data_IF_124457777218
#
_entry.id   IF_124457777218
#
_cell.length_a   1.000
_cell.length_b   1.000
_cell.length_c   1.000
_cell.angle_alpha   90.00
_cell.angle_beta   90.00
_cell.angle_gamma   90.00
#
_symmetry.space_group_name_H-M   'P 1'
#
loop_
_entity.id
_entity.type
_entity.pdbx_description
1 polymer ?
#
# COMPACT_ATOMS: atom_id res chain seq x y z
N UNK A 1 -1.79 4.87 -32.71
CA UNK A 1 -1.09 4.08 -33.73
C UNK A 1 0.04 3.36 -32.39
N UNK A 2 0.51 4.45 -31.72
CA UNK A 2 1.66 3.50 -30.54
C UNK A 2 0.90 3.29 -29.60
N UNK A 3 -0.21 3.88 -29.10
CA UNK A 3 -0.63 3.63 -27.58
C UNK A 3 -1.21 2.28 -27.85
N UNK A 4 -1.86 2.03 -28.37
CA UNK A 4 -2.77 0.69 -29.19
C UNK A 4 -1.53 -0.56 -29.05
N UNK A 5 -0.21 -0.38 -29.74
CA UNK A 5 1.02 -0.87 -29.07
C UNK A 5 1.62 -0.90 -28.09
N UNK A 6 1.65 -0.39 -27.28
CA UNK A 6 1.89 -0.42 -26.18
C UNK A 6 1.14 -1.27 -24.69
N UNK A 7 -0.06 -1.10 -25.41
CA UNK A 7 -1.08 -1.86 -24.44
C UNK A 7 -0.94 -3.53 -24.71
N UNK A 8 -0.57 -3.73 -26.20
CA UNK A 8 -0.36 -5.43 -26.46
C UNK A 8 0.90 -5.96 -26.05
N UNK A 9 1.65 -5.15 -25.59
CA UNK A 9 2.82 -5.99 -25.53
C UNK A 9 3.96 -5.46 -24.48
N UNK A 10 3.98 -6.49 -23.58
CA UNK A 10 4.52 -5.85 -22.23
C UNK A 10 5.92 -5.29 -22.20
N UNK A 11 6.13 -4.19 -21.11
CA UNK A 11 6.96 -3.41 -21.69
C UNK A 11 8.41 -3.77 -21.36
N UNK A 12 9.27 -4.64 -21.96
CA UNK A 12 10.63 -4.84 -21.34
C UNK A 12 11.47 -5.67 -22.66
N UNK A 13 10.72 -5.57 -24.30
CA UNK A 13 11.19 -6.29 -24.81
C UNK A 13 11.84 -5.41 -25.68
N UNK A 14 10.66 -4.37 -26.00
CA UNK A 14 10.98 -2.84 -27.25
C UNK A 14 11.78 -2.00 -26.70
N UNK A 15 11.98 -1.93 -25.07
CA UNK A 15 13.16 -0.63 -24.48
C UNK A 15 14.07 -0.51 -25.20
N UNK A 16 14.68 -1.33 -25.56
CA UNK A 16 16.33 -1.40 -26.68
C UNK A 16 16.24 -1.11 -27.84
N UNK A 17 15.23 -1.03 -28.37
CA UNK A 17 15.29 -1.08 -29.89
C UNK A 17 14.67 0.01 -30.75
N UNK A 18 14.14 1.20 -30.33
CA UNK A 18 13.66 1.66 -31.56
C UNK A 18 14.29 3.13 -30.68
N UNK A 19 15.16 3.46 -30.28
CA UNK A 19 15.18 4.80 -29.60
C UNK A 19 16.65 5.15 -29.63
N UNK A 20 17.58 3.94 -30.07
CA UNK A 20 19.41 4.05 -29.45
C UNK A 20 20.21 4.91 -31.34
N UNK A 21 19.76 4.95 -31.96
CA UNK A 21 20.68 5.33 -33.41
C UNK A 21 20.26 6.83 -33.98
N UNK A 22 19.42 7.68 -33.31
CA UNK A 22 19.30 9.05 -34.26
C UNK A 22 18.81 10.04 -34.00
N UNK A 23 18.76 9.65 -32.26
CA UNK A 23 17.98 11.45 -31.60
C UNK A 23 19.11 11.45 -30.52
N UNK A 24 19.76 12.54 -29.78
CA UNK A 24 20.44 13.13 -29.05
C UNK A 24 19.66 12.78 -27.64
N UNK A 25 20.85 12.83 -26.73
CA UNK A 25 20.06 12.60 -24.87
C UNK A 25 19.53 13.36 -24.71
N UNK A 26 19.05 14.75 -25.06
CA UNK A 26 18.42 16.02 -24.73
C UNK A 26 16.59 15.60 -25.59
N UNK A 27 17.02 15.08 -26.75
CA UNK A 27 15.87 14.87 -27.35
C UNK A 27 14.80 13.40 -27.19
N UNK A 28 16.04 12.41 -26.40
CA UNK A 28 15.15 11.56 -25.87
C UNK A 28 14.74 11.98 -24.51
N UNK A 29 15.22 12.51 -23.36
CA UNK A 29 14.53 13.04 -22.53
C UNK A 29 13.44 13.74 -22.60
N UNK A 30 13.14 14.85 -23.62
CA UNK A 30 12.03 15.27 -23.90
C UNK A 30 11.18 14.41 -24.36
N UNK A 31 11.36 13.55 -25.35
CA UNK A 31 10.38 12.57 -26.08
C UNK A 31 9.97 11.68 -24.47
N UNK A 32 10.63 11.15 -23.62
CA UNK A 32 10.32 10.73 -22.51
C UNK A 32 9.67 11.18 -21.43
N UNK A 33 10.05 12.15 -21.39
CA UNK A 33 8.90 13.34 -20.16
C UNK A 33 7.39 13.44 -21.25
N UNK A 34 7.06 13.55 -22.23
CA UNK A 34 6.34 13.68 -23.28
C UNK A 34 4.99 12.63 -23.36
N UNK A 35 5.72 11.54 -23.51
CA UNK A 35 5.21 10.09 -23.52
C UNK A 35 4.89 9.47 -21.85
N UNK A 36 5.52 9.79 -20.75
CA UNK A 36 5.63 9.88 -19.35
C UNK A 36 4.07 10.36 -19.30
N UNK A 37 3.58 11.62 -19.51
CA UNK A 37 3.10 12.65 -19.39
C UNK A 37 1.62 12.03 -19.74
N UNK A 38 1.78 11.17 -21.31
CA UNK A 38 0.74 10.68 -21.72
C UNK A 38 0.20 9.50 -21.18
N UNK A 39 0.94 8.88 -20.64
CA UNK A 39 1.12 7.30 -19.97
C UNK A 39 0.44 7.12 -18.62
N UNK A 40 0.91 7.96 -18.08
CA UNK A 40 0.87 8.40 -16.67
C UNK A 40 -0.06 9.46 -15.94
N UNK A 41 -0.56 9.05 -15.02
CA UNK A 41 -1.59 10.34 -14.61
C UNK A 41 -1.63 10.13 -13.12
N UNK A 42 -1.23 11.19 -12.05
CA UNK A 42 -0.35 11.38 -10.98
C UNK A 42 -2.34 12.14 -10.29
N UNK A 43 -1.55 11.45 -9.31
CA UNK A 43 -2.94 12.00 -8.14
C UNK A 43 -2.54 12.15 -7.20
N UNK A 44 -2.44 13.74 -6.63
CA UNK A 44 -2.20 14.36 -5.34
C UNK A 44 -0.48 15.21 -5.95
N UNK A 45 0.13 15.61 -5.02
CA UNK A 45 1.73 16.38 -5.33
C UNK A 45 2.16 16.41 -3.77
N UNK A 46 3.43 15.70 -3.53
CA UNK A 46 4.64 15.49 -2.43
C UNK A 46 5.07 16.59 -2.07
N UNK A 47 4.58 17.62 -3.11
CA UNK A 47 5.48 19.53 -2.88
C UNK A 47 5.15 19.84 -1.16
N UNK A 48 3.59 19.52 -0.53
CA UNK A 48 3.55 19.70 0.76
C UNK A 48 3.84 18.51 1.51
N UNK A 49 4.97 18.59 2.00
CA UNK A 49 4.98 17.06 2.89
C UNK A 49 5.72 17.55 4.11
N UNK A 50 5.22 17.55 5.33
CA UNK A 50 5.27 18.04 6.68
C UNK A 50 6.59 16.99 7.35
N UNK A 51 5.99 16.06 6.79
CA UNK A 51 7.62 15.08 7.49
C UNK A 51 8.30 14.74 6.21
N UNK A 52 9.67 15.21 6.13
CA UNK A 52 10.52 14.78 4.56
C UNK A 52 10.51 13.36 4.63
N UNK A 53 9.52 12.38 3.69
CA UNK A 53 9.60 11.42 3.07
C UNK A 53 11.06 10.80 3.14
N UNK A 54 11.76 11.41 2.21
CA UNK A 54 13.11 10.87 1.59
C UNK A 54 13.68 10.93 2.97
N UNK A 55 13.77 10.61 4.11
CA UNK A 55 14.04 10.06 5.49
C UNK A 55 14.12 8.77 5.71
N UNK A 56 12.56 8.13 5.40
CA UNK A 56 11.99 7.07 5.63
C UNK A 56 12.90 6.07 4.47
N UNK A 57 13.31 6.29 3.43
CA UNK A 57 14.00 5.31 2.12
C UNK A 57 15.12 4.70 3.15
N UNK A 58 14.79 3.27 2.89
CA UNK A 58 15.64 1.88 3.43
C UNK A 58 16.26 2.55 5.60
N UNK A 59 14.87 3.31 5.57
CA UNK A 59 15.71 3.24 7.28
C UNK A 59 14.75 1.90 8.18
N UNK A 60 14.41 1.21 8.18
CA UNK A 60 14.63 -0.60 8.48
C UNK A 60 14.94 -1.63 7.56
N UNK A 61 15.96 -1.68 6.65
CA UNK A 61 16.55 -2.38 6.12
C UNK A 61 16.94 -3.41 6.84
N UNK A 62 16.01 -4.64 6.11
CA UNK A 62 16.23 -6.33 6.21
C UNK A 62 15.47 -6.54 7.63
N UNK A 63 14.72 -5.38 8.40
CA UNK A 63 13.82 -5.60 9.35
C UNK A 63 12.89 -6.27 8.88
N UNK A 64 12.05 -7.02 9.87
CA UNK A 64 10.05 -7.46 9.51
C UNK A 64 9.35 -6.46 10.24
N UNK A 65 8.02 -5.93 9.56
CA UNK A 65 7.61 -5.48 9.47
C UNK A 65 5.80 -5.96 9.62
N UNK A 66 5.03 -5.98 10.71
CA UNK A 66 3.48 -6.04 10.35
C UNK A 66 2.56 -4.99 9.62
N UNK A 67 1.86 -5.52 8.52
CA UNK A 67 0.92 -4.37 8.12
C UNK A 67 -0.74 -5.15 8.47
N UNK A 68 -1.49 -4.67 9.14
CA UNK A 68 -2.87 -5.00 9.89
C UNK A 68 -4.19 -4.15 9.23
N UNK A 69 -4.49 -5.01 8.56
CA UNK A 69 -6.07 -4.53 8.04
C UNK A 69 -7.33 -4.68 9.21
N UNK A 70 -8.47 -4.59 8.87
CA UNK A 70 -9.45 -4.49 9.30
C UNK A 70 -10.83 -5.58 9.21
N UNK A 71 -10.14 -6.73 8.77
CA UNK A 71 -11.30 -7.47 7.98
C UNK A 71 -11.80 -8.40 9.43
N UNK A 72 -13.05 -9.35 9.14
CA UNK A 72 -13.44 -9.58 10.42
C UNK A 72 -13.04 -10.78 11.18
N UNK A 73 -11.88 -11.44 10.76
CA UNK A 73 -10.57 -12.56 11.17
C UNK A 73 -10.28 -11.85 12.28
N UNK A 74 -9.83 -10.89 12.89
CA UNK A 74 -9.46 -9.84 13.59
C UNK A 74 -9.83 -9.70 14.90
N UNK A 75 -11.27 -10.43 15.45
CA UNK A 75 -12.07 -10.66 16.23
C UNK A 75 -11.75 -12.12 16.65
N UNK A 76 -11.42 -12.95 16.17
CA UNK A 76 -10.64 -14.35 16.75
C UNK A 76 -9.31 -14.42 16.81
N UNK A 77 -7.71 -13.09 16.61
CA UNK A 77 -6.96 -13.46 16.83
C UNK A 77 -6.72 -12.78 18.20
N UNK A 78 -5.57 -13.59 19.11
CA UNK A 78 -5.21 -12.53 20.47
C UNK A 78 -4.23 -11.28 19.75
N UNK A 79 -5.16 -10.06 19.85
CA UNK A 79 -3.90 -9.09 19.58
C UNK A 79 -2.95 -8.47 20.66
N UNK A 80 -3.19 -8.98 21.87
CA UNK A 80 -2.55 -8.97 23.00
C UNK A 80 -1.29 -9.57 22.70
N UNK A 81 -1.03 -10.66 21.77
CA UNK A 81 0.20 -11.73 22.23
C UNK A 81 0.95 -10.86 21.04
N UNK A 82 0.42 -10.60 19.82
CA UNK A 82 1.41 -9.75 18.60
C UNK A 82 2.18 -8.50 19.24
N UNK A 83 3.60 -8.90 18.88
CA UNK A 83 4.49 -8.33 18.98
C UNK A 83 4.99 -8.11 17.83
N UNK A 84 5.47 -6.61 17.28
CA UNK A 84 6.01 -5.96 15.81
C UNK A 84 7.22 -5.31 15.97
N UNK A 85 8.26 -5.35 15.30
CA UNK A 85 9.38 -3.65 15.78
C UNK A 85 8.44 -3.02 15.12
N UNK A 86 7.74 -3.03 13.56
CA UNK A 86 6.89 -1.80 13.60
C UNK A 86 5.70 -2.47 12.79
N UNK A 87 4.62 -1.45 13.25
CA UNK A 87 3.01 -1.81 13.02
C UNK A 87 2.74 -0.89 11.32
N UNK A 88 2.15 -1.10 10.68
CA UNK A 88 1.35 -0.22 9.80
C UNK A 88 -0.22 -0.49 9.85
N UNK A 89 -0.90 0.30 10.28
CA UNK A 89 -2.26 0.32 10.65
C UNK A 89 -3.18 0.81 9.27
N UNK A 90 -3.70 -0.02 8.47
CA UNK A 90 -4.54 0.42 7.80
C UNK A 90 -5.78 1.07 8.00
N UNK A 91 -6.62 2.16 7.60
CA UNK A 91 -7.62 3.10 7.92
C UNK A 91 -7.66 2.98 9.10
N UNK A 92 -9.19 2.57 9.52
CA UNK A 92 -9.64 1.98 11.20
C UNK A 92 -9.04 0.89 12.24
N UNK A 93 -8.02 0.22 11.40
CA UNK A 93 -7.32 -0.38 12.02
C UNK A 93 -6.33 0.32 13.09
N UNK A 94 -6.38 1.47 13.04
CA UNK A 94 -5.30 2.34 13.72
C UNK A 94 -5.62 2.01 15.28
N UNK A 95 -7.61 1.60 15.42
CA UNK A 95 -8.22 1.46 17.01
C UNK A 95 -7.36 0.30 17.47
N UNK A 96 -6.43 -0.59 16.61
CA UNK A 96 -5.83 -1.48 17.48
C UNK A 96 -4.50 -1.14 17.98
N UNK A 97 -4.09 -0.18 18.04
CA UNK A 97 -2.51 0.29 18.47
C UNK A 97 -2.32 0.38 19.56
N UNK A 98 -3.52 0.62 20.33
CA UNK A 98 -3.07 0.54 22.01
C UNK A 98 -3.54 -1.14 22.00
N UNK A 99 -3.75 -2.64 21.58
CA UNK A 99 -3.72 -3.78 21.87
C UNK A 99 -2.82 -4.29 20.81
N UNK A 100 -1.89 -4.28 20.01
CA UNK A 100 -0.74 -4.81 19.30
C UNK A 100 0.69 -4.12 20.42
N UNK A 101 1.60 -4.97 20.79
CA UNK A 101 3.16 -4.43 21.19
C UNK A 101 3.95 -4.35 19.81
N UNK A 102 4.07 -3.04 19.85
CA UNK A 102 4.62 -2.49 18.82
C UNK A 102 5.73 -1.19 19.42
N UNK A 103 7.18 -1.75 18.69
CA UNK A 103 8.22 -0.18 18.89
C UNK A 103 8.38 0.51 18.25
N UNK A 104 7.23 0.54 16.87
CA UNK A 104 6.92 1.49 16.21
C UNK A 104 5.76 1.59 15.21
N UNK A 105 4.82 2.50 15.62
CA UNK A 105 3.53 2.37 14.68
C UNK A 105 3.39 3.80 14.05
N UNK A 106 2.83 3.32 12.35
CA UNK A 106 2.31 4.14 11.45
C UNK A 106 0.71 3.48 11.23
N UNK A 107 0.26 4.69 10.62
CA UNK A 107 -1.02 4.55 10.43
C UNK A 107 -1.54 5.00 8.63
N UNK A 108 -1.47 4.60 8.04
CA UNK A 108 -2.09 4.64 6.59
C UNK A 108 -3.45 5.07 6.19
N UNK A 109 -3.67 5.86 5.06
CA UNK A 109 -5.13 6.45 4.75
C UNK A 109 -4.58 6.65 3.32
N UNK A 110 -4.97 6.69 2.42
CA UNK A 110 -4.72 6.48 0.80
C UNK A 110 -6.24 6.92 0.40
N UNK A 111 -7.33 7.36 1.37
CA UNK A 111 -8.71 7.63 0.37
C UNK A 111 -9.22 9.16 1.08
N UNK A 112 -9.63 10.23 0.67
CA UNK A 112 -9.96 11.15 1.23
C UNK A 112 -11.43 11.19 2.20
N UNK A 113 -12.22 10.52 1.27
CA UNK A 113 -13.22 9.98 1.51
C UNK A 113 -13.18 9.16 2.98
N UNK A 114 -12.42 8.31 3.09
CA UNK A 114 -11.93 7.91 4.39
C UNK A 114 -11.68 8.52 5.29
N UNK A 115 -10.75 9.34 5.44
CA UNK A 115 -10.15 10.37 6.17
C UNK A 115 -11.07 11.36 6.76
N UNK A 116 -11.96 11.75 6.11
CA UNK A 116 -13.49 12.11 6.42
C UNK A 116 -13.96 11.61 6.98
N UNK A 117 -14.53 10.51 7.31
CA UNK A 117 -15.27 10.20 8.07
C UNK A 117 -14.82 9.16 9.45
N UNK A 118 -13.41 9.10 9.45
CA UNK A 118 -12.88 8.48 10.62
C UNK A 118 -11.32 9.23 10.47
N UNK A 119 -10.29 9.63 9.76
CA UNK A 119 -9.40 10.38 10.01
C UNK A 119 -9.01 11.05 10.75
N UNK A 120 -10.11 12.19 11.36
CA UNK A 120 -10.17 12.77 12.36
C UNK A 120 -10.10 12.52 14.07
N UNK A 121 -10.30 10.75 13.64
CA UNK A 121 -10.25 10.01 15.30
C UNK A 121 -9.09 9.88 15.32
N UNK A 122 -7.78 10.06 14.43
CA UNK A 122 -6.24 9.36 14.82
C UNK A 122 -6.16 10.49 15.58
N UNK A 123 -5.56 9.97 17.01
CA UNK A 123 -4.38 11.06 18.10
C UNK A 123 -2.85 10.65 17.01
N UNK A 124 -2.65 11.60 17.05
CA UNK A 124 -1.28 12.14 15.99
C UNK A 124 -0.17 11.42 17.36
N UNK A 125 -0.42 11.45 18.27
CA UNK A 125 1.03 11.35 19.61
C UNK A 125 0.78 9.67 19.61
N UNK A 126 -0.51 9.20 18.77
CA UNK A 126 -0.45 7.37 19.35
C UNK A 126 1.08 6.96 18.03
N UNK A 127 0.87 7.59 16.84
CA UNK A 127 1.88 7.31 15.92
C UNK A 127 3.32 8.04 15.89
N UNK A 128 4.09 6.79 15.49
CA UNK A 128 5.47 7.49 14.78
C UNK A 128 5.99 8.20 13.84
N UNK A 129 4.74 7.49 12.76
CA UNK A 129 4.31 7.77 11.38
C UNK A 129 3.19 8.03 10.61
N UNK A 130 2.29 8.96 10.07
CA UNK A 130 0.99 8.87 9.68
C UNK A 130 0.66 9.17 7.96
N UNK A 131 1.25 7.97 7.46
CA UNK A 131 0.63 8.95 5.69
C UNK A 131 -0.45 8.47 5.40
N UNK A 132 -0.70 9.87 4.78
CA UNK A 132 -1.72 10.29 4.28
C UNK A 132 -1.84 10.68 2.55
N UNK A 133 -2.24 10.04 1.64
CA UNK A 133 -2.61 10.72 0.73
C UNK A 133 -2.24 12.16 0.16
N UNK A 134 -1.26 12.32 -0.34
CA UNK A 134 -1.32 13.89 -0.50
C UNK A 134 -2.74 14.73 -1.19
N UNK A 135 -3.69 13.61 -1.72
CA UNK A 135 -4.88 14.14 -1.88
C UNK A 135 -6.19 14.78 -0.86
N UNK A 136 -5.27 14.36 0.06
CA UNK A 136 -5.96 14.54 1.58
C UNK A 136 -5.51 15.76 1.96
N UNK A 137 -6.54 16.68 2.52
CA UNK A 137 -6.34 17.76 2.68
C UNK A 137 -6.99 18.13 4.14
N UNK A 138 -5.82 18.16 4.94
CA UNK A 138 -5.94 18.20 6.67
C UNK A 138 -6.00 19.64 7.24
N UNK A 139 -5.28 20.03 6.41
CA UNK A 139 -4.46 21.71 7.26
C UNK A 139 -3.28 21.32 7.99
N UNK A 140 -2.89 20.11 8.82
CA UNK A 140 -1.70 19.79 9.59
C UNK A 140 -0.60 20.03 9.26
N UNK A 141 0.09 20.59 10.02
CA UNK A 141 1.48 20.14 9.60
C UNK A 141 1.99 19.95 11.10
N UNK A 142 2.29 18.54 11.25
CA UNK A 142 2.75 17.81 12.15
C UNK A 142 4.45 16.85 11.57
N UNK A 143 5.36 16.62 12.34
CA UNK A 143 6.44 16.35 12.14
C UNK A 143 6.36 14.75 11.65
N UNK A 144 5.70 13.96 12.17
CA UNK A 144 5.67 12.58 12.14
C UNK A 144 4.38 12.51 10.62
N UNK A 145 3.66 13.43 10.11
CA UNK A 145 3.06 13.72 9.06
C UNK A 145 3.74 13.59 7.28
N UNK A 146 4.05 12.66 6.89
CA UNK A 146 3.91 11.94 5.59
C UNK A 146 3.03 12.09 4.71
N UNK A 147 3.29 12.26 3.16
CA UNK A 147 2.60 12.68 2.11
C UNK A 147 2.92 11.61 1.43
N UNK A 148 2.32 10.93 0.50
CA UNK A 148 2.40 9.92 -0.69
C UNK A 148 1.56 10.89 -1.80
N UNK A 149 2.14 10.79 -3.05
CA UNK A 149 1.02 10.63 -4.36
C UNK A 149 1.13 9.30 -4.64
N UNK A 150 0.05 8.65 -5.88
CA UNK A 150 0.32 7.83 -6.29
C UNK A 150 -0.40 7.97 -7.78
N UNK A 151 0.06 7.19 -8.71
CA UNK A 151 -0.22 6.99 -10.29
C UNK A 151 -2.10 6.63 -10.35
N UNK A 152 -2.90 7.27 -11.02
CA UNK A 152 -4.40 7.16 -11.24
C UNK A 152 -4.33 5.94 -12.28
N UNK A 153 -3.23 5.71 -13.56
CA UNK A 153 -2.95 5.26 -14.11
C UNK A 153 -1.39 4.97 -14.73
N UNK A 154 -0.09 4.61 -14.68
CA UNK A 154 -0.41 2.94 -14.62
C UNK A 154 -0.27 2.61 -13.32
N UNK A 155 -1.03 1.45 -13.04
CA UNK A 155 -1.45 1.00 -11.44
C UNK A 155 -0.68 -1.10 -10.96
N UNK A 156 -0.86 -1.27 -9.93
CA UNK A 156 -0.56 -2.26 -9.74
C UNK A 156 -0.49 -3.51 -10.61
N UNK A 157 -1.60 -3.30 -11.01
CA UNK A 157 -2.23 -4.37 -12.37
C UNK A 157 -1.24 -4.85 -13.23
N UNK A 158 -0.74 -3.56 -13.53
CA UNK A 158 0.18 -3.27 -14.91
C UNK A 158 1.67 -3.87 -14.25
N UNK A 159 2.00 -4.61 -12.93
CA UNK A 159 2.91 -5.52 -12.84
C UNK A 159 4.25 -4.22 -12.27
N UNK A 160 3.46 -2.74 -12.07
CA UNK A 160 4.72 -1.67 -11.29
C UNK A 160 4.43 -2.18 -10.39
N UNK A 161 5.57 -1.89 -9.30
CA UNK A 161 5.95 -1.57 -7.84
C UNK A 161 6.91 -0.77 -7.55
N UNK A 162 6.76 0.43 -6.83
CA UNK A 162 7.46 1.58 -6.11
C UNK A 162 8.23 1.03 -5.18
N UNK A 163 9.67 1.64 -5.57
CA UNK A 163 10.41 0.82 -4.13
C UNK A 163 11.67 2.45 -4.03
N UNK A 164 11.21 3.48 -4.82
CA UNK A 164 11.85 4.84 -4.13
C UNK A 164 10.44 5.69 -3.68
N UNK A 165 10.67 5.81 -2.44
CA UNK A 165 9.48 6.29 -1.24
C UNK A 165 9.34 7.85 -1.60
N UNK A 166 9.83 8.57 -2.76
CA UNK A 166 9.69 10.21 -3.19
C UNK A 166 9.00 10.16 -4.39
N UNK A 167 8.48 8.66 -4.94
CA UNK A 167 7.96 8.86 -6.37
C UNK A 167 6.65 8.29 -5.80
N UNK A 168 5.76 8.66 -7.07
CA UNK A 168 4.11 8.46 -6.72
C UNK A 168 4.00 6.47 -6.62
N UNK A 169 3.13 5.94 -5.52
CA UNK A 169 3.09 4.73 -5.52
C UNK A 169 1.64 4.30 -6.68
N UNK A 170 2.29 2.98 -6.90
CA UNK A 170 0.97 2.33 -7.73
C UNK A 170 -0.38 1.78 -7.03
N UNK A 171 -1.55 2.32 -6.97
CA UNK A 171 -2.82 1.72 -6.53
C UNK A 171 -3.06 0.34 -7.08
N UNK A 172 -3.98 -0.02 -6.78
CA UNK A 172 -4.93 -1.67 -6.37
C UNK A 172 -6.02 -1.60 -5.42
N UNK A 173 -6.81 -0.72 -5.49
CA UNK A 173 -7.64 -0.34 -4.81
C UNK A 173 -7.98 -0.87 -2.92
N UNK A 174 -6.81 -1.22 -2.79
CA UNK A 174 -6.76 -1.18 -1.34
C UNK A 174 -5.50 -0.38 -0.64
N UNK A 175 -6.01 0.01 0.31
CA UNK A 175 -4.80 0.45 0.94
C UNK A 175 -3.53 -0.59 1.41
N UNK A 176 -3.85 -1.08 1.85
CA UNK A 176 -2.88 -2.57 2.06
C UNK A 176 -1.81 -2.35 1.00
N UNK A 177 -2.09 -1.90 -0.27
CA UNK A 177 -1.30 -2.34 -1.71
C UNK A 177 -0.10 -0.66 -1.57
N UNK A 178 -0.48 0.29 -1.14
CA UNK A 178 0.19 1.53 -0.42
C UNK A 178 1.22 1.05 0.38
N UNK A 179 0.79 0.35 1.56
CA UNK A 179 1.40 -0.05 2.47
C UNK A 179 2.48 -0.82 2.60
N UNK A 180 2.31 -1.86 1.32
CA UNK A 180 3.47 -3.05 1.09
C UNK A 180 4.49 -2.20 -0.02
N UNK A 181 4.21 -0.85 -0.52
CA UNK A 181 5.19 -0.23 -1.45
C UNK A 181 5.58 0.69 -0.38
N UNK A 182 5.26 1.33 0.34
CA UNK A 182 5.64 2.15 1.60
C UNK A 182 7.13 1.20 2.58
N UNK A 183 6.45 -0.23 3.02
CA UNK A 183 7.22 -0.60 4.00
C UNK A 183 8.79 -1.94 2.91
N UNK A 184 8.59 -1.62 1.17
CA UNK A 184 9.65 -2.19 0.80
C UNK A 184 10.56 -1.01 0.17
N UNK A 185 9.95 0.49 0.08
CA UNK A 185 10.84 1.84 0.29
C UNK A 185 11.71 1.84 1.22
N UNK A 186 11.05 1.39 2.76
CA UNK A 186 11.48 1.43 3.69
C UNK A 186 13.06 0.70 3.94
N UNK A 187 12.92 -0.81 3.22
CA UNK A 187 13.48 -1.41 3.23
C UNK A 187 13.03 -3.19 4.07
N UNK A 188 12.35 -2.89 4.42
CA UNK A 188 11.66 -4.23 4.82
C UNK A 188 11.87 -5.23 4.05
N UNK A 189 12.23 -6.49 4.49
CA UNK A 189 12.58 -7.86 3.69
C UNK A 189 11.53 -8.85 4.26
N UNK A 190 10.68 -8.77 5.72
CA UNK A 190 9.53 -9.58 6.22
C UNK A 190 8.77 -8.42 6.25
N UNK A 191 7.50 -8.94 5.41
CA UNK A 191 6.10 -7.92 5.16
C UNK A 191 4.89 -9.31 5.84
N UNK A 192 5.07 -9.03 7.01
CA UNK A 192 3.24 -10.11 7.13
C UNK A 192 2.14 -9.24 7.56
N UNK A 193 1.16 -9.43 6.38
CA UNK A 193 -0.16 -9.31 6.48
C UNK A 193 -0.92 -9.76 7.29
N UNK A 194 -1.59 -9.18 7.91
CA UNK A 194 -3.18 -9.89 9.30
C UNK A 194 -3.71 -8.80 9.40
N UNK A 195 -4.97 -9.53 9.20
CA UNK A 195 -6.94 -8.44 8.90
C UNK A 195 -6.72 -8.58 7.34
N UNK A 196 -6.29 -8.79 6.90
CA UNK A 196 -6.16 -8.39 5.24
C UNK A 196 -6.76 -9.88 4.43
N UNK A 197 -8.22 -10.22 4.57
CA UNK A 197 -8.89 -11.34 4.17
C UNK A 197 -8.88 -10.83 2.65
N UNK A 198 -9.95 -9.98 2.31
CA UNK A 198 -10.55 -9.94 1.16
C UNK A 198 -11.81 -11.02 1.39
N UNK A 199 -12.28 -11.18 1.86
CA UNK A 199 -13.29 -12.11 1.83
C UNK A 199 -15.12 -11.28 2.07
N UNK A 200 -15.10 -10.43 2.21
CA UNK A 200 -16.12 -9.08 1.86
C UNK A 200 -17.32 -9.44 2.01
N UNK A 201 -18.23 -10.89 3.25
CA UNK A 201 -19.04 -11.11 3.43
C UNK A 201 -20.38 -10.62 3.27
N UNK A 202 -21.59 -10.83 3.16
CA UNK A 202 -22.81 -9.98 3.24
C UNK A 202 -23.37 -9.69 4.93
N UNK A 203 -22.52 -10.16 5.87
CA UNK A 203 -22.92 -9.95 7.43
C UNK A 203 -22.01 -9.35 8.06
N UNK A 204 -20.77 -9.33 7.87
CA UNK A 204 -19.43 -8.26 8.47
C UNK A 204 -18.29 -8.52 7.78
N UNK A 205 -18.51 -7.14 7.22
CA UNK A 205 -17.01 -6.56 6.44
C UNK A 205 -15.81 -6.24 7.25
N UNK A 206 -15.39 -5.74 8.48
CA UNK A 206 -14.67 -5.54 9.06
C UNK A 206 -14.73 -6.30 10.91
N UNK A 207 -14.38 -5.89 11.63
CA UNK A 207 -14.37 -6.50 12.64
C UNK A 207 -14.99 -5.33 13.38
N UNK A 208 -15.14 -4.23 13.39
CA UNK A 208 -15.95 -3.10 14.19
C UNK A 208 -17.32 -3.22 13.15
N UNK A 209 -18.03 -2.46 13.85
CA UNK A 209 -19.23 -1.80 13.02
C UNK A 209 -18.92 -0.89 12.21
N UNK A 210 -19.36 -0.82 10.93
CA UNK A 210 -18.96 0.13 9.72
C UNK A 210 -20.03 1.32 9.73
N UNK A 211 -19.80 2.62 9.57
CA UNK A 211 -20.58 3.32 9.06
C UNK A 211 -21.28 3.12 7.53
N UNK A 212 -22.57 3.90 7.77
CA UNK A 212 -23.32 3.71 6.33
C UNK A 212 -22.58 3.67 5.04
N UNK A 213 -21.50 4.52 4.87
CA UNK A 213 -20.77 4.31 3.68
C UNK A 213 -19.78 3.12 3.44
N UNK A 214 -19.56 2.66 4.87
CA UNK A 214 -18.31 1.55 4.91
C UNK A 214 -18.84 0.29 4.54
N UNK A 215 -20.17 0.24 4.97
CA UNK A 215 -21.34 -0.73 4.74
C UNK A 215 -21.40 -0.57 3.52
N UNK A 216 -22.14 -0.18 2.39
CA UNK A 216 -22.40 0.52 1.20
C UNK A 216 -21.02 0.33 0.12
N UNK A 217 -19.99 0.60 0.63
CA UNK A 217 -18.95 0.49 -0.26
C UNK A 217 -18.55 -0.95 -0.62
N UNK A 218 -18.23 -1.45 0.84
CA UNK A 218 -18.14 -3.05 1.07
C UNK A 218 -18.67 -3.89 0.27
N UNK A 219 -20.42 -3.38 0.19
CA UNK A 219 -21.56 -4.45 -0.71
C UNK A 219 -21.46 -4.28 -2.14
N UNK A 220 -21.04 -3.03 -2.19
CA UNK A 220 -21.03 -2.19 -3.86
C UNK A 220 -19.62 -2.62 -4.42
N UNK A 221 -18.76 -2.30 -3.78
CA UNK A 221 -17.51 -2.23 -4.41
C UNK A 221 -16.41 -3.22 -4.52
N UNK A 222 -16.33 -3.34 -3.13
CA UNK A 222 -15.23 -3.93 -2.69
C UNK A 222 -15.54 -5.73 -2.71
N UNK A 223 -16.60 -6.08 -2.57
CA UNK A 223 -16.89 -7.62 -3.12
C UNK A 223 -16.59 -7.53 -4.65
N UNK A 224 -16.96 -6.54 -5.17
CA UNK A 224 -16.71 -6.75 -6.85
C UNK A 224 -15.15 -7.13 -7.50
N UNK A 225 -14.55 -5.51 -6.52
CA UNK A 225 -13.00 -5.36 -6.73
C UNK A 225 -12.43 -6.92 -6.03
N UNK A 226 -13.02 -7.40 -5.12
CA UNK A 226 -12.02 -8.33 -4.47
C UNK A 226 -10.86 -9.61 -5.33
N UNK A 227 -11.24 -9.87 -6.11
CA UNK A 227 -10.57 -10.87 -7.07
C UNK A 227 -9.40 -9.84 -7.73
N UNK A 228 -9.70 -8.84 -8.08
CA UNK A 228 -8.26 -7.72 -8.88
C UNK A 228 -7.51 -7.32 -7.55
N UNK A 229 -8.29 -6.85 -5.97
CA UNK A 229 -7.27 -7.27 -4.78
C UNK A 229 -6.57 -7.89 -5.05
N UNK A 230 -7.06 -9.10 -4.53
CA UNK A 230 -5.85 -10.22 -4.35
C UNK A 230 -4.63 -10.61 -5.59
N UNK A 231 -5.23 -10.21 -7.33
CA UNK A 231 -4.39 -10.47 -8.12
C UNK A 231 -3.49 -8.87 -8.04
N UNK A 232 -3.48 -8.01 -7.04
CA UNK A 232 -2.51 -7.08 -6.70
C UNK A 232 -1.52 -7.92 -5.63
N UNK A 233 -1.93 -8.51 -4.65
CA UNK A 233 -0.75 -9.52 -3.94
C UNK A 233 -0.05 -10.17 -4.86
N UNK A 234 -0.50 -10.84 -5.74
CA UNK A 234 -0.10 -11.85 -6.07
C UNK A 234 1.16 -11.67 -7.16
N UNK A 235 0.41 -10.45 -7.92
CA UNK A 235 1.88 -9.36 -8.76
C UNK A 235 2.62 -9.10 -7.75
N UNK A 236 2.78 -8.33 -6.64
CA UNK A 236 3.45 -8.38 -5.60
C UNK A 236 4.60 -9.06 -5.57
N UNK A 237 4.12 -10.58 -5.04
CA UNK A 237 4.56 -11.53 -4.42
C UNK A 237 4.99 -12.36 -5.70
N UNK A 238 5.24 -12.07 -6.80
CA UNK A 238 6.11 -12.68 -7.84
C UNK A 238 7.15 -11.69 -8.44
N UNK A 239 6.64 -10.16 -8.45
CA UNK A 239 7.64 -9.05 -8.01
C UNK A 239 9.14 -9.35 -7.27
N UNK A 240 8.20 -9.92 -5.72
CA UNK A 240 9.12 -9.85 -5.37
C UNK A 240 10.38 -11.10 -4.84
N UNK A 241 10.04 -11.79 -5.54
CA UNK A 241 10.54 -13.12 -5.18
C UNK A 241 12.20 -12.96 -5.82
N UNK A 242 12.57 -12.33 -6.34
CA UNK A 242 14.09 -12.34 -6.82
C UNK A 242 14.97 -11.42 -5.86
N UNK A 243 13.95 -10.18 -4.98
CA UNK A 243 14.55 -9.50 -4.28
C UNK A 243 14.92 -9.87 -3.04
N UNK A 244 14.48 -10.80 -2.92
CA UNK A 244 14.67 -11.73 -0.91
C UNK A 244 13.55 -11.21 -0.02
N UNK A 245 12.61 -10.45 -0.84
CA UNK A 245 11.51 -9.68 -0.24
C UNK A 245 10.55 -10.73 0.43
N UNK A 246 9.88 -11.23 1.46
CA UNK A 246 8.59 -12.23 1.41
C UNK A 246 7.68 -10.78 1.99
N UNK A 247 6.33 -11.23 1.22
CA UNK A 247 5.11 -11.34 1.87
C UNK A 247 4.71 -12.42 2.22
N UNK A 248 3.96 -12.01 3.83
CA UNK A 248 3.84 -13.45 4.31
C UNK A 248 2.33 -13.71 5.09
N UNK A 249 1.16 -14.18 4.62
CA UNK A 249 -0.25 -14.23 5.24
C UNK A 249 -0.22 -14.61 6.92
N UNK A 250 -0.44 -13.99 7.65
CA UNK A 250 -0.94 -14.21 8.85
C UNK A 250 -2.35 -14.21 9.49
N UNK A 251 -3.48 -13.93 8.37
CA UNK A 251 -4.54 -14.25 8.81
C UNK A 251 -5.22 -15.67 8.46
N UNK A 252 -5.97 -15.77 10.00
CA UNK A 252 -6.40 -17.37 10.68
C UNK A 252 -7.16 -17.98 9.39
N UNK A 253 -7.70 -16.78 8.53
CA UNK A 253 -8.61 -17.06 6.71
C UNK A 253 -7.85 -17.68 5.75
N UNK A 254 -6.38 -17.45 6.17
CA UNK A 254 -5.83 -18.05 4.43
C UNK A 254 -6.18 -17.42 3.40
N UNK A 255 -6.81 -16.59 3.08
CA UNK A 255 -7.47 -16.37 1.67
C UNK A 255 -6.63 -15.60 0.67
N UNK A 256 -4.91 -15.09 1.02
CA UNK A 256 -4.12 -15.25 0.23
C UNK A 256 -2.81 -16.37 -0.06
N UNK A 257 -4.09 -17.83 -0.43
CA UNK A 257 -3.27 -18.77 -0.22
C UNK A 257 -2.22 -18.87 -1.13
N UNK A 258 -1.47 -17.83 -2.15
CA UNK A 258 -0.33 -17.77 -2.95
C UNK A 258 0.84 -17.03 -1.81
N UNK A 259 0.39 -16.91 -0.71
CA UNK A 259 1.34 -16.24 -0.22
C UNK A 259 2.25 -17.17 0.76
N UNK A 260 3.01 -17.49 1.59
CA UNK A 260 3.59 -18.01 2.76
C UNK A 260 2.76 -17.83 3.36
N UNK A 261 1.74 -18.77 4.61
CA UNK A 261 0.91 -18.71 5.86
C UNK A 261 1.72 -19.49 7.08
N UNK A 262 1.78 -18.59 8.00
CA UNK A 262 2.41 -18.65 9.46
C UNK A 262 1.10 -18.22 10.13
N UNK A 263 1.42 -19.16 11.60
CA UNK A 263 0.87 -18.53 12.32
C UNK A 263 0.57 -17.38 13.52
N UNK A 264 -0.06 -16.49 13.47
CA UNK A 264 0.13 -15.38 13.72
C UNK A 264 0.34 -14.65 15.05
N UNK A 265 0.23 -16.42 16.12
CA UNK A 265 0.33 -16.41 17.02
C UNK A 265 1.77 -16.49 17.21
N UNK A 266 2.36 -17.01 16.67
CA UNK A 266 4.45 -17.75 16.35
C UNK A 266 5.24 -17.44 15.58
N UNK A 267 4.56 -16.64 14.77
CA UNK A 267 5.08 -15.29 13.72
C UNK A 267 6.80 -14.49 14.51
N UNK A 268 5.69 -14.15 16.05
CA UNK A 268 6.54 -13.17 16.76
C UNK A 268 7.63 -13.71 17.84
N UNK A 269 7.02 -15.34 17.83
CA UNK A 269 7.95 -15.36 19.45
C UNK A 269 9.69 -15.84 18.75
#
# INVERSE_FOLDING_TARGET
>A
MLTKLFRKYGCNSYRRRLINDSIGAYEQKLLWNFLFQLTHKEIGSVESNPGDISKLQDSHKNEKCLIVGSSPSMSEVPIHKIRSNHTFFLNRAFTLNKNIYSNSSSVVIGDAAAYKDYGTEINASDFNQIFLSSNINTGLDLENLFRFSYFQFPTAYDGYLQTDITKPLYHAHTVAIFAVQLAVAMGFTEIALLGIDLSFSDQKSHFYEGNAREIEWSSSMSKVRKDRMCDAFLIYNRALKSTGIKLINLSPMKSLPFLEWQDCEKYFD
#
